data_IF_021821818676
#
_entry.id   IF_021821818676
#
_cell.length_a   1.000
_cell.length_b   1.000
_cell.length_c   1.000
_cell.angle_alpha   90.00
_cell.angle_beta   90.00
_cell.angle_gamma   90.00
#
_symmetry.space_group_name_H-M   'P 1'
#
loop_
_entity.id
_entity.type
_entity.pdbx_description
1 polymer ?
#
# COMPACT_ATOMS: atom_id res chain seq x y z
N UNK A 1 -3.81 0.45 7.69
CA UNK A 1 -3.34 -0.86 7.24
C UNK A 1 -4.41 -2.32 8.05
N UNK A 2 -5.06 -2.84 7.13
CA UNK A 2 -5.95 -4.09 7.69
C UNK A 2 -5.02 -5.47 7.42
N UNK A 3 -4.99 -6.62 7.98
CA UNK A 3 -4.88 -7.69 8.55
C UNK A 3 -5.25 -8.56 7.70
N UNK A 4 -6.48 -8.38 7.26
CA UNK A 4 -7.54 -8.99 5.85
C UNK A 4 -7.05 -8.79 4.75
N UNK A 5 -6.40 -7.41 4.22
CA UNK A 5 -6.19 -7.05 3.24
C UNK A 5 -4.80 -8.48 2.91
N UNK A 6 -4.31 -9.28 2.03
CA UNK A 6 -3.34 -10.02 2.09
C UNK A 6 -3.05 -10.22 0.32
N UNK A 7 -1.80 -10.63 -0.19
CA UNK A 7 -1.83 -11.25 -1.04
C UNK A 7 -1.15 -13.01 -1.14
N UNK A 8 -1.94 -13.66 -1.58
CA UNK A 8 -1.50 -15.18 -1.87
C UNK A 8 -1.17 -15.66 -3.08
N UNK A 9 -1.12 -17.31 -3.16
CA UNK A 9 -0.88 -17.86 -4.28
C UNK A 9 -2.17 -18.58 -4.85
N UNK A 10 -2.27 -18.74 -6.12
CA UNK A 10 -3.29 -19.57 -6.32
C UNK A 10 -3.16 -21.33 -6.38
N UNK A 11 -3.99 -21.80 -5.70
CA UNK A 11 -3.57 -23.24 -5.86
C UNK A 11 -4.06 -24.35 -7.58
N UNK A 12 -4.64 -23.39 -7.97
CA UNK A 12 -4.97 -23.95 -9.03
C UNK A 12 -4.86 -23.09 -10.47
N UNK A 13 -4.48 -21.84 -10.43
CA UNK A 13 -4.20 -21.12 -11.90
C UNK A 13 -2.79 -21.11 -11.58
N UNK A 14 -2.24 -20.46 -13.21
CA UNK A 14 -0.58 -20.35 -12.85
C UNK A 14 -1.00 -19.13 -13.69
N UNK A 15 0.18 -18.27 -14.15
CA UNK A 15 0.65 -17.52 -15.06
C UNK A 15 1.68 -17.68 -15.80
N UNK A 16 1.55 -17.01 -16.83
CA UNK A 16 2.67 -17.01 -18.18
C UNK A 16 3.87 -17.51 -18.14
N UNK A 17 4.27 -17.53 -17.05
CA UNK A 17 5.56 -18.84 -16.78
C UNK A 17 5.32 -19.56 -15.49
N UNK A 18 4.51 -20.27 -15.36
CA UNK A 18 3.84 -21.43 -14.56
C UNK A 18 4.01 -21.38 -13.51
N UNK A 19 4.25 -19.77 -12.32
CA UNK A 19 4.26 -20.11 -11.21
C UNK A 19 2.31 -20.24 -10.75
N UNK A 20 2.54 -20.42 -9.40
CA UNK A 20 1.08 -20.17 -9.05
C UNK A 20 1.04 -18.53 -9.30
N UNK A 21 -0.43 -18.01 -9.52
CA UNK A 21 -0.96 -16.65 -10.03
C UNK A 21 -0.80 -15.74 -8.72
N UNK A 22 -0.57 -15.10 -8.31
CA UNK A 22 -1.26 -14.11 -6.98
C UNK A 22 -2.41 -13.53 -7.07
N UNK A 23 -2.92 -13.81 -6.02
CA UNK A 23 -4.33 -13.56 -5.54
C UNK A 23 -4.68 -12.17 -4.70
N UNK A 24 -4.89 -11.65 -4.81
CA UNK A 24 -4.83 -10.10 -4.18
C UNK A 24 -6.37 -9.82 -3.80
N UNK A 25 -6.22 -10.56 -2.13
CA UNK A 25 -7.93 -9.56 -1.54
C UNK A 25 -7.83 -8.29 -0.75
N UNK A 26 -8.10 -7.43 -0.86
CA UNK A 26 -8.08 -6.12 -0.23
C UNK A 26 -9.37 -6.09 0.68
N UNK A 27 -9.41 -5.27 2.27
CA UNK A 27 -10.41 -5.48 3.07
C UNK A 27 -10.18 -3.91 3.17
N UNK A 28 -11.06 -3.09 2.35
CA UNK A 28 -11.35 -1.88 3.00
C UNK A 28 -12.35 -2.07 4.15
N UNK A 29 -12.24 -0.53 4.95
CA UNK A 29 -13.42 -0.23 6.12
C UNK A 29 -14.02 0.94 5.42
N UNK A 30 -15.17 1.16 6.26
CA UNK A 30 -16.09 2.38 6.21
C UNK A 30 -15.40 3.38 6.74
N UNK A 31 -14.30 3.04 7.42
CA UNK A 31 -13.48 4.50 7.55
C UNK A 31 -12.82 4.78 6.29
N UNK A 32 -12.42 3.84 5.76
CA UNK A 32 -11.31 4.00 4.78
C UNK A 32 -12.24 5.18 3.36
N UNK A 33 -13.66 4.49 3.48
CA UNK A 33 -14.89 5.84 2.58
C UNK A 33 -14.57 6.81 3.05
N UNK A 34 -14.93 6.63 4.37
CA UNK A 34 -15.59 8.20 5.23
C UNK A 34 -13.92 9.54 5.02
N UNK A 35 -12.71 8.54 5.12
CA UNK A 35 -11.39 9.27 4.31
C UNK A 35 -11.68 10.03 3.51
N UNK A 36 -12.11 9.25 2.72
CA UNK A 36 -11.67 10.13 0.83
C UNK A 36 -13.01 11.01 0.99
N UNK A 37 -14.66 10.76 1.19
CA UNK A 37 -15.60 11.84 1.40
C UNK A 37 -15.05 13.39 2.07
N UNK A 38 -14.41 12.82 3.35
CA UNK A 38 -13.72 14.45 4.29
C UNK A 38 -13.27 14.96 3.77
N UNK A 39 -12.19 14.22 2.39
CA UNK A 39 -10.66 14.83 1.72
C UNK A 39 -11.05 15.40 0.41
N UNK A 40 -12.46 15.47 -0.21
CA UNK A 40 -13.08 15.51 -1.08
C UNK A 40 -14.08 17.18 -0.54
N UNK A 41 -14.67 17.07 0.53
CA UNK A 41 -15.43 17.82 1.05
C UNK A 41 -14.18 18.91 1.63
N UNK A 42 -13.17 18.69 2.29
CA UNK A 42 -12.09 19.66 3.07
C UNK A 42 -11.57 20.34 1.29
N UNK A 43 -11.22 19.79 0.24
CA UNK A 43 -11.05 19.97 -1.03
C UNK A 43 -12.26 21.21 -1.44
N UNK A 44 -13.29 20.86 -1.73
CA UNK A 44 -14.77 21.65 -2.27
C UNK A 44 -14.59 22.80 -1.32
N UNK A 45 -14.71 22.78 -0.20
CA UNK A 45 -14.73 23.68 1.02
C UNK A 45 -13.86 24.87 0.76
N UNK A 46 -12.40 24.39 0.37
CA UNK A 46 -11.16 25.43 0.02
C UNK A 46 -11.26 26.15 -1.32
N UNK A 47 -11.53 25.06 -2.35
CA UNK A 47 -11.73 25.62 -3.76
C UNK A 47 -13.13 27.35 -3.47
N UNK A 48 -14.15 26.71 -3.11
CA UNK A 48 -14.77 27.48 -2.81
C UNK A 48 -14.58 29.09 -2.15
N UNK A 49 -13.93 28.56 -0.79
CA UNK A 49 -13.82 29.66 -0.13
C UNK A 49 -12.62 30.89 -0.72
N UNK A 50 -11.54 30.36 -1.55
CA UNK A 50 -10.50 31.13 -2.31
C UNK A 50 -11.31 31.57 -3.47
N UNK A 51 -12.11 31.22 -3.98
CA UNK A 51 -13.23 31.74 -5.43
C UNK A 51 -12.15 31.09 -6.53
N UNK A 52 -11.83 29.96 -6.47
CA UNK A 52 -10.96 29.50 -7.59
C UNK A 52 -11.62 29.13 -8.57
N UNK A 53 -13.16 29.05 -8.75
CA UNK A 53 -14.23 28.89 -9.87
C UNK A 53 -15.40 28.19 -9.31
N UNK A 54 -16.04 27.36 -10.32
CA UNK A 54 -17.14 26.69 -10.05
C UNK A 54 -16.55 25.09 -9.94
N UNK A 55 -17.35 24.55 -9.16
CA UNK A 55 -17.62 23.38 -8.59
C UNK A 55 -18.56 22.26 -7.95
N UNK A 56 -19.11 21.12 -9.14
CA UNK A 56 -19.84 20.12 -8.62
C UNK A 56 -19.48 19.29 -7.80
N UNK A 57 -20.37 19.42 -6.72
CA UNK A 57 -19.89 18.50 -5.95
C UNK A 57 -21.44 17.66 -4.95
N UNK A 58 -21.40 16.47 -5.12
CA UNK A 58 -22.57 15.58 -4.49
C UNK A 58 -21.73 14.59 -4.28
N UNK A 59 -22.27 14.56 -2.28
CA UNK A 59 -21.30 13.72 -1.65
C UNK A 59 -21.94 12.69 -1.62
N UNK A 60 -23.70 12.58 -1.61
CA UNK A 60 -24.27 11.23 -2.08
C UNK A 60 -23.95 10.59 -2.93
N UNK A 61 -23.41 10.73 -4.14
CA UNK A 61 -23.47 10.51 -5.41
C UNK A 61 -21.72 9.95 -5.11
N UNK A 62 -20.78 10.60 -4.68
CA UNK A 62 -19.52 10.15 -4.35
C UNK A 62 -19.29 8.92 -3.37
N UNK A 63 -20.56 8.78 -2.44
CA UNK A 63 -20.50 7.99 -1.62
C UNK A 63 -21.14 6.33 -2.11
N UNK A 64 -22.29 6.58 -3.33
CA UNK A 64 -22.46 5.51 -4.42
C UNK A 64 -21.64 4.95 -5.07
N UNK A 65 -20.92 5.60 -5.73
CA UNK A 65 -19.65 5.73 -6.74
C UNK A 65 -18.72 4.58 -5.63
N UNK A 66 -17.94 5.01 -4.32
CA UNK A 66 -17.19 4.45 -3.89
C UNK A 66 -17.38 2.96 -3.14
N UNK A 67 -18.43 2.86 -2.30
CA UNK A 67 -19.38 1.61 -2.54
C UNK A 67 -19.45 0.63 -3.67
N UNK A 68 -19.54 1.00 -4.81
CA UNK A 68 -19.14 0.44 -5.96
C UNK A 68 -17.88 -0.03 -6.15
N UNK A 69 -17.07 0.80 -6.03
CA UNK A 69 -15.27 0.97 -6.35
C UNK A 69 -14.76 -0.14 -5.16
N UNK A 70 -15.01 0.05 -3.90
CA UNK A 70 -14.24 -0.75 -2.68
C UNK A 70 -14.15 -2.30 -3.03
N UNK A 71 -16.08 -2.91 -3.95
CA UNK A 71 -15.60 -4.20 -4.20
C UNK A 71 -15.32 -4.88 -5.36
N UNK A 72 -14.11 -4.34 -5.86
CA UNK A 72 -13.53 -4.64 -7.24
C UNK A 72 -11.80 -4.16 -6.60
N UNK A 73 -10.61 -5.03 -6.68
CA UNK A 73 -9.32 -4.61 -7.05
C UNK A 73 -9.13 -3.71 -8.09
N UNK A 74 -8.97 -2.53 -7.65
CA UNK A 74 -8.39 -1.00 -8.37
C UNK A 74 -6.91 -0.85 -7.62
N UNK A 75 -5.89 -0.81 -8.06
CA UNK A 75 -4.55 -0.60 -7.92
C UNK A 75 -4.12 0.43 -8.31
N UNK A 76 -4.15 1.60 -7.92
CA UNK A 76 -2.92 2.90 -8.92
C UNK A 76 -1.51 2.41 -8.83
N UNK A 77 -1.40 0.67 -8.88
CA UNK A 77 0.16 0.82 -8.85
C UNK A 77 1.13 0.63 -7.81
N UNK A 78 0.78 1.02 -6.68
CA UNK A 78 1.51 1.44 -5.82
C UNK A 78 1.21 -0.19 -4.67
N UNK A 79 1.47 -0.88 -5.27
CA UNK A 79 1.57 -1.90 -3.85
C UNK A 79 2.49 -1.96 -2.84
N UNK A 80 1.85 -1.86 -1.29
CA UNK A 80 3.00 -1.84 0.09
C UNK A 80 2.33 -2.48 0.90
N UNK A 81 3.46 -3.26 1.33
CA UNK A 81 3.55 -3.80 2.77
C UNK A 81 3.60 -5.24 2.71
N UNK A 82 3.40 -6.15 1.61
CA UNK A 82 3.39 -7.44 1.42
C UNK A 82 5.24 -8.12 1.69
N UNK A 83 5.92 -7.65 2.60
CA UNK A 83 7.01 -7.99 3.07
C UNK A 83 7.23 -7.29 4.41
N UNK A 84 6.33 -7.03 5.15
CA UNK A 84 6.45 -5.65 5.80
C UNK A 84 7.29 -5.61 7.11
N UNK A 85 8.25 -4.46 7.17
CA UNK A 85 9.14 -4.27 8.57
C UNK A 85 8.50 -4.30 9.74
N UNK A 86 9.41 -4.83 10.88
CA UNK A 86 8.74 -4.82 12.22
C UNK A 86 10.11 -5.73 12.82
N UNK A 87 9.73 -5.10 14.31
CA UNK A 87 10.99 -5.61 15.05
C UNK A 87 10.52 -6.77 15.91
N UNK A 88 9.68 -7.29 15.44
CA UNK A 88 8.69 -8.93 15.72
C UNK A 88 8.64 -9.98 14.88
N UNK A 89 9.03 -10.78 14.33
CA UNK A 89 8.86 -11.89 13.74
C UNK A 89 7.14 -11.99 13.50
N UNK A 90 6.78 -12.03 14.34
CA UNK A 90 5.31 -12.60 14.51
C UNK A 90 4.46 -11.43 13.87
N UNK A 91 4.98 -10.60 13.73
CA UNK A 91 3.73 -8.78 13.10
C UNK A 91 4.56 -8.48 11.68
N UNK A 92 6.04 -9.19 11.30
CA UNK A 92 6.24 -8.76 9.85
C UNK A 92 7.09 -9.82 9.47
N UNK A 93 8.43 -9.58 8.57
CA UNK A 93 8.43 -10.54 7.63
C UNK A 93 10.23 -10.04 7.53
N UNK A 94 10.32 -8.95 7.75
CA UNK A 94 11.66 -8.06 7.70
C UNK A 94 11.69 -7.50 9.09
N UNK A 95 13.23 -7.46 9.29
CA UNK A 95 13.71 -6.43 10.44
C UNK A 95 14.10 -4.98 9.99
N UNK A 96 14.43 -4.44 10.61
CA UNK A 96 14.82 -2.54 10.37
C UNK A 96 15.70 -2.61 9.34
N UNK A 97 16.11 -3.67 9.04
CA UNK A 97 17.58 -3.74 8.06
C UNK A 97 17.19 -4.26 6.89
N UNK A 98 15.63 -4.67 6.51
CA UNK A 98 15.07 -5.56 5.90
C UNK A 98 15.67 -6.52 5.34
N UNK A 99 16.10 -7.06 6.44
CA UNK A 99 16.58 -8.74 6.58
C UNK A 99 15.28 -9.52 6.94
N UNK A 100 15.12 -10.87 6.43
CA UNK A 100 14.18 -11.70 6.44
C UNK A 100 14.38 -12.75 7.84
N UNK A 101 13.60 -12.49 8.71
CA UNK A 101 13.23 -12.62 10.05
C UNK A 101 13.95 -14.50 9.88
N UNK A 102 15.10 -15.21 10.68
CA UNK A 102 15.45 -16.45 11.18
C UNK A 102 16.08 -16.84 9.46
N UNK A 103 16.60 -15.98 8.51
CA UNK A 103 17.45 -16.26 7.31
C UNK A 103 18.41 -15.68 7.83
N UNK A 104 19.50 -16.14 7.34
CA UNK A 104 21.41 -15.41 7.65
C UNK A 104 21.50 -14.21 7.20
N UNK A 105 20.96 -14.85 5.14
CA UNK A 105 21.14 -14.09 4.41
C UNK A 105 20.39 -13.11 3.43
N UNK A 106 18.99 -13.25 3.69
CA UNK A 106 18.51 -12.73 2.26
C UNK A 106 17.47 -11.43 3.24
N UNK A 107 17.22 -10.65 2.26
CA UNK A 107 16.87 -9.14 1.97
C UNK A 107 16.20 -8.79 1.10
N UNK A 108 14.93 -8.10 1.62
CA UNK A 108 14.06 -7.39 0.45
C UNK A 108 14.21 -6.18 0.06
N UNK A 109 14.09 -5.80 -0.85
CA UNK A 109 14.02 -4.17 -1.74
C UNK A 109 12.83 -3.98 -2.24
N UNK A 110 12.09 -2.47 -2.24
CA UNK A 110 11.16 -2.42 -2.59
C UNK A 110 9.88 -1.91 -1.52
N UNK A 111 8.72 -1.68 -2.09
CA UNK A 111 7.86 -1.03 -0.76
C UNK A 111 6.98 -2.15 -0.54
N UNK A 112 7.48 -3.32 -0.52
CA UNK A 112 6.67 -4.54 0.31
C UNK A 112 7.34 -4.59 1.36
N UNK A 113 8.20 -4.04 1.62
CA UNK A 113 8.99 -3.57 3.07
C UNK A 113 7.93 -2.80 4.03
N UNK A 114 7.25 -1.64 3.42
CA UNK A 114 7.19 -0.70 4.37
C UNK A 114 5.86 -0.91 5.53
N UNK A 115 5.65 -0.45 6.71
CA UNK A 115 4.73 -0.81 7.49
C UNK A 115 3.40 -0.04 7.45
N UNK A 116 3.65 1.05 6.66
CA UNK A 116 2.26 1.67 6.33
C UNK A 116 2.39 1.93 4.95
N UNK A 117 1.33 2.22 4.48
CA UNK A 117 1.40 3.63 3.10
C UNK A 117 0.81 4.65 3.52
N UNK A 118 1.66 5.66 2.65
CA UNK A 118 1.60 6.99 2.71
C UNK A 118 1.07 7.79 1.78
N UNK A 119 0.52 9.27 1.93
CA UNK A 119 -0.28 9.90 0.72
C UNK A 119 0.74 9.93 -0.62
N UNK A 120 1.55 9.88 -0.65
CA UNK A 120 2.34 10.34 -1.68
C UNK A 120 2.97 8.93 -2.43
N UNK A 121 3.34 9.16 -3.85
CA UNK A 121 3.97 8.19 -4.34
C UNK A 121 5.08 7.47 -3.73
N UNK A 122 5.37 6.15 -3.96
CA UNK A 122 6.40 5.20 -2.76
C UNK A 122 7.68 5.30 -3.52
N UNK A 123 7.73 5.51 -5.18
CA UNK A 123 9.29 5.95 -5.61
C UNK A 123 10.50 6.56 -4.82
N UNK A 124 10.05 7.74 -4.38
CA UNK A 124 11.47 8.32 -3.63
C UNK A 124 11.64 7.26 -2.68
N UNK A 125 10.90 7.27 -2.01
CA UNK A 125 10.81 6.22 -0.57
C UNK A 125 11.80 4.94 -0.75
N UNK A 126 11.22 4.26 -1.82
CA UNK A 126 11.75 3.08 -2.27
C UNK A 126 13.04 3.15 -2.40
N UNK A 127 13.62 4.30 -3.30
CA UNK A 127 15.22 4.81 -3.90
C UNK A 127 15.72 4.50 -2.56
N UNK A 128 15.45 5.61 -1.28
CA UNK A 128 15.96 6.20 0.16
C UNK A 128 16.71 4.68 1.03
N UNK A 129 15.35 3.44 0.86
CA UNK A 129 15.34 2.28 1.51
C UNK A 129 16.15 1.50 0.84
N UNK A 130 16.07 1.44 -1.11
CA UNK A 130 17.51 0.76 -1.77
C UNK A 130 18.96 1.16 -0.81
N UNK A 131 19.31 2.44 -0.92
CA UNK A 131 20.87 3.29 -0.42
C UNK A 131 20.88 2.91 0.56
N UNK A 132 19.74 2.92 1.77
CA UNK A 132 20.16 2.55 3.32
C UNK A 132 20.77 0.76 3.56
N UNK A 133 19.98 0.05 2.56
CA UNK A 133 20.15 -1.12 2.82
C UNK A 133 21.48 -1.46 2.03
N UNK A 134 22.00 -0.96 0.61
CA UNK A 134 23.11 -0.74 0.07
C UNK A 134 24.38 -1.08 1.40
N UNK A 135 24.18 0.60 1.87
CA UNK A 135 25.14 0.82 2.81
C UNK A 135 25.03 -0.32 4.36
N UNK A 136 23.96 -0.79 4.58
CA UNK A 136 24.13 -1.75 5.78
C UNK A 136 24.77 -3.08 5.16
N UNK A 137 24.84 -3.51 3.76
CA UNK A 137 25.12 -4.62 2.89
C UNK A 137 27.13 -4.45 3.00
N UNK A 138 27.14 -3.25 2.73
CA UNK A 138 28.98 -3.16 2.75
C UNK A 138 29.52 -3.27 3.89
N UNK A 139 28.59 -2.80 5.16
CA UNK A 139 29.07 -3.21 6.08
C UNK A 139 29.38 -4.76 6.64
N UNK A 140 28.88 -5.35 6.33
CA UNK A 140 28.56 -6.99 6.33
C UNK A 140 29.98 -7.47 5.80
N UNK A 141 30.20 -7.00 4.56
CA UNK A 141 31.37 -7.47 3.74
C UNK A 141 32.97 -6.81 4.90
#
# INVERSE_FOLDING_TARGET
PNRESRVGLSATEKDAFGMPRAEVKLAFLEADLESIVASHTLFVNQFRARNLGEITYNEEGLRLYLRKRITAYNSASHNIGTTRMSKDPQTGVVDQHAKVHGVSNLYVAGSSVFPTGGHANPTLTIVAHALLLADHLKKLE
#
